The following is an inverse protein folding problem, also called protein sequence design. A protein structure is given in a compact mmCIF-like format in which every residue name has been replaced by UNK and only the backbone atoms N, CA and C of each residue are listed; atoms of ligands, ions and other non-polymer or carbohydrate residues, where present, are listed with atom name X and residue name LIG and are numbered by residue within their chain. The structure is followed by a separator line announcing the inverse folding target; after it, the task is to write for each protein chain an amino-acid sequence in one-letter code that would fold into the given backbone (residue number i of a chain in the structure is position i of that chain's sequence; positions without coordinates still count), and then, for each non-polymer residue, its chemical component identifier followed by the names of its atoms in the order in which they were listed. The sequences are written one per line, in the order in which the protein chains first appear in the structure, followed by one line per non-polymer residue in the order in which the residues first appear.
data_IF_429278081642
#
_entry.id   IF_429278081642
#
_cell.length_a   1.000
_cell.length_b   1.000
_cell.length_c   1.000
_cell.angle_alpha   90.00
_cell.angle_beta   90.00
_cell.angle_gamma   90.00
#
_symmetry.space_group_name_H-M   'P 1'
#
loop_
_entity.id
_entity.type
_entity.pdbx_description
1 polymer ?
#
# COMPACT_ATOMS: atom_id res chain seq x y z
N UNK A 1 8.88 -2.77 11.37
CA UNK A 1 7.97 -3.83 11.28
C UNK A 1 6.88 -3.54 10.21
N UNK A 2 5.80 -4.01 9.75
CA UNK A 2 5.03 -3.65 8.98
C UNK A 2 3.31 -3.64 9.11
N UNK A 3 2.60 -2.66 9.08
CA UNK A 3 1.47 -2.40 9.55
C UNK A 3 0.51 -2.89 7.90
N UNK A 4 -0.63 -3.54 8.30
CA UNK A 4 -1.16 -4.00 7.17
C UNK A 4 -2.95 -3.98 7.54
N UNK A 5 -3.75 -3.50 6.97
CA UNK A 5 -4.76 -3.44 7.06
C UNK A 5 -5.87 -2.79 5.42
N UNK A 6 -7.18 -2.71 6.12
CA UNK A 6 -7.83 -2.48 4.84
C UNK A 6 -7.55 -0.81 4.40
N UNK A 7 -7.67 -0.62 2.94
CA UNK A 7 -7.26 0.57 2.71
C UNK A 7 -7.54 1.56 2.81
N UNK A 8 -6.90 2.79 2.86
CA UNK A 8 -7.45 4.01 3.48
C UNK A 8 -8.26 4.94 2.52
N UNK A 9 -8.17 4.26 1.09
CA UNK A 9 -9.19 5.13 -0.10
C UNK A 9 -10.33 4.19 -0.15
N UNK A 10 -11.50 4.84 0.24
CA UNK A 10 -12.92 4.12 0.21
C UNK A 10 -12.74 2.89 -0.98
N UNK A 11 -12.70 3.50 -2.31
CA UNK A 11 -12.97 2.78 -3.52
C UNK A 11 -11.80 1.66 -3.73
N UNK A 12 -11.09 1.49 -3.16
CA UNK A 12 -9.84 0.06 -3.26
C UNK A 12 -10.27 -0.91 -1.87
N UNK A 13 -11.73 -0.34 -1.06
CA UNK A 13 -11.63 -1.26 0.14
C UNK A 13 -12.81 -2.05 0.02
N UNK A 14 -12.88 -3.25 -1.03
CA UNK A 14 -13.53 -4.01 -2.12
C UNK A 14 -13.81 -5.33 -1.22
N UNK A 15 -13.23 -5.67 0.12
CA UNK A 15 -13.14 -6.84 0.82
C UNK A 15 -11.94 -7.73 0.48
N UNK A 16 -11.26 -7.16 -0.95
CA UNK A 16 -9.95 -8.04 -1.12
C UNK A 16 -8.66 -7.63 -1.01
N UNK A 17 -8.62 -6.67 -1.14
CA UNK A 17 -7.83 -5.74 -1.49
C UNK A 17 -6.87 -5.11 0.20
N UNK A 18 -6.04 -5.13 0.78
CA UNK A 18 -5.16 -5.10 1.77
C UNK A 18 -3.86 -3.97 1.33
N UNK A 19 -3.73 -2.40 2.49
CA UNK A 19 -2.84 -2.33 2.18
C UNK A 19 -1.67 -1.91 3.55
N UNK A 20 -0.57 -1.73 3.00
CA UNK A 20 0.38 -1.72 3.54
C UNK A 20 0.68 -0.15 4.14
N UNK A 21 0.31 0.19 5.42
CA UNK A 21 -0.07 1.51 5.08
C UNK A 21 1.38 2.20 6.61
N UNK A 22 2.20 1.28 7.35
CA UNK A 22 3.90 1.62 7.55
C UNK A 22 4.13 0.29 7.17
N UNK A 23 5.86 0.72 7.08
CA UNK A 23 6.86 0.28 6.87
C UNK A 23 8.02 0.64 7.25
N UNK A 24 8.62 0.23 8.75
CA UNK A 24 9.92 0.65 9.15
C UNK A 24 11.05 -0.54 9.43
N UNK A 25 11.61 0.27 9.56
CA UNK A 25 13.25 -1.15 9.66
C UNK A 25 14.42 -0.22 10.89
N UNK A 26 15.24 -0.91 11.55
CA UNK A 26 16.28 -0.64 12.12
C UNK A 26 17.56 -0.32 11.21
N UNK A 27 17.18 -0.24 9.67
CA UNK A 27 18.28 -0.15 8.64
C UNK A 27 19.23 -1.62 8.66
N UNK A 28 18.50 -2.49 8.96
CA UNK A 28 19.23 -3.75 8.48
C UNK A 28 18.87 -4.20 7.51
N UNK A 29 20.14 -4.87 6.90
CA UNK A 29 19.89 -5.05 5.06
C UNK A 29 18.97 -5.95 4.31
N UNK A 30 18.21 -4.92 3.43
CA UNK A 30 17.28 -5.93 2.78
C UNK A 30 16.12 -5.72 4.01
N UNK A 31 16.06 -5.91 4.76
CA UNK A 31 14.90 -5.78 5.73
C UNK A 31 13.54 -5.28 5.44
N UNK A 32 13.44 -3.67 4.59
CA UNK A 32 12.65 -3.54 3.93
C UNK A 32 12.17 -4.16 2.79
N UNK A 33 12.40 -4.44 2.03
CA UNK A 33 12.29 -5.72 0.93
C UNK A 33 11.54 -7.40 1.30
N UNK A 34 12.72 -7.83 2.51
CA UNK A 34 11.67 -8.95 2.82
C UNK A 34 10.29 -8.82 3.85
N UNK A 35 10.03 -7.43 4.76
CA UNK A 35 8.72 -7.23 5.24
C UNK A 35 7.96 -7.11 4.09
N UNK A 36 8.00 -6.63 3.36
CA UNK A 36 6.84 -6.50 2.27
C UNK A 36 6.71 -7.86 1.50
N UNK A 37 7.81 -8.71 1.39
CA UNK A 37 7.28 -10.16 1.04
C UNK A 37 7.08 -10.84 1.94
N UNK A 38 6.83 -10.63 3.42
CA UNK A 38 6.02 -11.53 4.44
C UNK A 38 5.17 -11.04 4.61
N UNK A 39 4.67 -9.92 4.46
CA UNK A 39 3.41 -8.98 4.52
C UNK A 39 2.74 -10.07 3.41
N UNK A 40 3.03 -9.44 2.04
CA UNK A 40 2.48 -10.07 1.02
C UNK A 40 1.87 -12.27 1.09
N UNK A 41 2.73 -12.46 1.70
CA UNK A 41 2.84 -14.25 2.38
C UNK A 41 1.78 -14.49 3.38
N UNK A 42 1.61 -13.25 4.40
CA UNK A 42 0.38 -13.20 5.07
C UNK A 42 -0.55 -12.70 4.83
N UNK A 43 -0.52 -11.98 3.76
CA UNK A 43 -1.99 -11.66 3.16
C UNK A 43 -2.46 -12.67 2.71
N UNK A 44 -1.50 -13.52 1.57
CA UNK A 44 -2.25 -14.16 0.87
C UNK A 44 -3.00 -15.43 1.68
N UNK A 45 -2.24 -15.75 2.50
CA UNK A 45 -2.69 -16.73 3.40
C UNK A 45 -3.51 -16.73 4.68
N UNK A 46 -4.18 -15.64 4.80
CA UNK A 46 -5.26 -15.28 5.11
C UNK A 46 -6.81 -14.84 4.12
N UNK A 47 -6.28 -15.40 2.33
CA UNK A 47 -7.48 -15.42 1.85
C UNK A 47 -7.36 -14.00 1.03
N UNK A 48 -6.55 -13.08 1.01
CA UNK A 48 -6.91 -11.56 0.10
C UNK A 48 -6.14 -11.90 -1.24
N UNK A 49 -6.79 -11.21 -1.89
CA UNK A 49 -5.74 -11.15 -3.51
C UNK A 49 -5.43 -10.44 -3.69
N UNK A 50 -5.31 -9.20 -3.11
CA UNK A 50 -4.82 -7.94 -3.43
C UNK A 50 -3.83 -7.47 -2.55
N UNK A 51 -2.95 -7.12 -2.39
CA UNK A 51 -1.92 -5.92 -1.28
C UNK A 51 -1.21 -4.62 -1.94
N UNK A 52 -1.52 -3.95 -1.64
CA UNK A 52 -0.94 -2.18 -2.30
C UNK A 52 0.10 -1.74 -1.25
N UNK A 53 0.07 -0.41 -1.70
CA UNK A 53 0.91 0.34 -0.54
C UNK A 53 1.32 1.42 -2.16
N UNK A 54 1.67 3.16 -1.44
CA UNK A 54 1.75 3.96 -1.74
C UNK A 54 2.96 4.49 -1.23
N UNK A 55 4.08 5.28 -1.93
CA UNK A 55 5.04 5.93 -1.80
C UNK A 55 5.06 7.25 -2.28
N UNK A 56 5.90 8.14 -1.91
CA UNK A 56 6.27 9.31 -2.85
C UNK A 56 7.06 9.41 -4.20
N UNK A 57 7.19 9.76 -5.10
CA UNK A 57 8.08 9.55 -5.90
C UNK A 57 9.11 9.56 -6.04
N UNK A 58 10.18 10.58 -4.98
CA UNK A 58 11.47 10.53 -4.38
C UNK A 58 11.54 9.86 -3.41
N UNK A 59 11.31 8.76 -2.93
CA UNK A 59 11.45 7.34 -2.52
C UNK A 59 11.76 6.20 -3.36
N UNK A 60 11.51 6.17 -4.50
CA UNK A 60 11.82 5.84 -5.66
C UNK A 60 11.58 4.25 -5.66
N UNK A 61 11.07 3.55 -4.36
CA UNK A 61 10.74 2.38 -4.60
C UNK A 61 11.50 1.33 -4.83
N UNK A 62 12.85 1.08 -4.48
CA UNK A 62 13.80 0.33 -4.86
C UNK A 62 13.78 -1.03 -4.10
N UNK A 63 13.40 -1.03 -2.62
CA UNK A 63 12.44 -2.16 -1.80
C UNK A 63 11.44 -2.53 -2.16
N UNK A 64 10.71 -2.24 -3.05
CA UNK A 64 9.05 -2.74 -3.97
C UNK A 64 9.58 -3.76 -4.98
N UNK A 65 10.58 -3.44 -5.67
CA UNK A 65 11.28 -3.68 -6.80
C UNK A 65 11.86 -5.08 -6.84
N UNK A 66 12.55 -4.86 -5.21
CA UNK A 66 13.34 -6.21 -4.54
C UNK A 66 12.60 -7.23 -4.35
N UNK A 67 11.22 -6.64 -3.89
CA UNK A 67 10.01 -7.72 -3.38
C UNK A 67 9.48 -8.18 -4.49
N UNK A 68 9.64 -7.49 -5.89
CA UNK A 68 8.89 -7.98 -6.83
C UNK A 68 7.94 -7.41 -7.16
N UNK A 69 7.25 -6.71 -6.52
CA UNK A 69 6.07 -5.72 -6.73
C UNK A 69 6.08 -4.43 -7.93
N UNK A 70 4.87 -4.94 -8.31
CA UNK A 70 4.87 -3.65 -9.85
C UNK A 70 4.42 -2.35 -9.58
N UNK A 71 4.91 -1.76 -10.17
CA UNK A 71 3.81 0.03 -10.18
C UNK A 71 3.37 0.21 -11.00
N UNK A 72 1.69 0.23 -10.63
CA UNK A 72 0.55 0.24 -11.33
C UNK A 72 0.15 2.11 -11.61
N UNK A 73 0.78 2.68 -11.08
CA UNK A 73 0.92 4.20 -11.77
C UNK A 73 0.79 5.22 -10.69
N UNK A 74 0.72 6.15 -11.05
CA UNK A 74 0.55 7.57 -10.06
C UNK A 74 -0.89 7.67 -9.45
N UNK A 75 -0.53 8.39 -8.19
CA UNK A 75 -2.73 8.72 -7.86
C UNK A 75 -2.76 9.72 -6.70
N UNK A 76 -3.03 10.79 -7.12
CA UNK A 76 -4.13 12.00 -5.87
C UNK A 76 -2.49 12.54 -5.66
N UNK A 77 -2.74 13.65 -4.53
CA UNK A 77 -1.83 14.57 -3.72
C UNK A 77 -2.54 15.61 -3.66
N UNK A 78 -1.83 16.16 -2.95
CA UNK A 78 -2.67 17.67 -2.02
C UNK A 78 -3.01 17.76 -0.89
N UNK A 79 -3.60 18.46 -0.44
CA UNK A 79 -4.31 18.65 0.58
C UNK A 79 -4.35 17.50 1.80
N UNK A 80 -4.77 17.04 3.17
CA UNK A 80 -5.22 16.34 3.94
C UNK A 80 -6.96 17.18 4.22
N UNK A 81 -6.81 18.91 4.24
CA UNK A 81 -8.17 19.44 4.54
C UNK A 81 -8.83 19.45 3.57
N UNK A 82 -10.07 18.68 4.26
CA UNK A 82 -11.25 19.07 3.03
C UNK A 82 -12.32 20.19 3.27
N UNK A 83 -13.19 21.21 2.64
CA UNK A 83 -13.81 21.93 3.04
C UNK A 83 -15.10 21.72 4.12
N UNK A 84 -15.42 20.22 4.27
CA UNK A 84 -16.06 19.29 4.75
C UNK A 84 -15.72 19.13 6.29
N UNK A 85 -14.05 18.62 6.33
CA UNK A 85 -13.57 18.43 7.10
C UNK A 85 -12.03 19.24 7.40
N UNK A 86 -11.47 20.38 7.75
CA UNK A 86 -10.89 21.04 8.04
C UNK A 86 -9.47 20.33 9.11
N UNK A 87 -8.22 20.26 7.98
CA UNK A 87 -7.09 19.61 9.06
C UNK A 87 -6.21 20.55 9.20
N UNK A 88 -4.95 20.26 10.02
CA UNK A 88 -3.87 21.09 9.97
C UNK A 88 -3.29 20.97 8.39
N UNK A 89 -2.63 21.80 8.07
CA UNK A 89 -2.09 21.83 6.46
C UNK A 89 -1.43 20.74 6.30
N UNK A 90 -0.85 19.78 5.06
CA UNK A 90 -0.42 18.77 4.60
C UNK A 90 0.86 19.32 4.13
N UNK A 91 2.46 18.87 4.89
CA UNK A 91 3.55 19.16 4.79
C UNK A 91 3.55 19.11 3.28
N UNK A 92 4.66 20.20 2.54
CA UNK A 92 5.04 20.35 0.97
C UNK A 92 5.48 19.37 0.37
N UNK A 93 6.46 18.39 0.96
CA UNK A 93 6.62 17.67 0.34
C UNK A 93 5.95 16.11 0.24
N UNK A 94 4.84 16.20 1.23
CA UNK A 94 3.63 15.33 1.20
C UNK A 94 2.37 15.29 0.50
N UNK A 95 2.42 16.55 -0.40
CA UNK A 95 1.61 16.90 -1.47
C UNK A 95 1.40 16.78 -2.62
N UNK A 96 2.79 16.18 -2.97
CA UNK A 96 2.97 15.39 -4.53
C UNK A 96 2.13 14.02 -5.05
N UNK A 97 2.39 13.39 -6.02
CA UNK A 97 1.83 12.65 -6.48
C UNK A 97 2.24 11.55 -5.84
N UNK A 98 1.74 10.38 -5.65
CA UNK A 98 1.86 9.26 -4.97
C UNK A 98 2.20 8.18 -5.76
N UNK A 99 3.10 7.07 -6.30
CA UNK A 99 3.53 6.16 -6.50
C UNK A 99 2.47 4.58 -5.64
N UNK A 100 1.81 4.47 -6.89
CA UNK A 100 1.02 3.40 -5.89
C UNK A 100 1.37 2.31 -6.64
N UNK A 101 1.77 1.17 -5.74
CA UNK A 101 2.60 -0.10 -6.17
C UNK A 101 1.55 -1.80 -5.58
N UNK A 102 1.89 -2.85 -6.21
CA UNK A 102 1.01 -3.50 -5.86
C UNK A 102 1.69 -5.08 -6.02
N UNK A 103 1.21 -5.74 -4.77
CA UNK A 103 2.51 -7.18 -4.66
C UNK A 103 2.30 -8.53 -6.12
N UNK A 104 3.37 -9.08 -6.42
CA UNK A 104 2.73 -10.04 -7.06
C UNK A 104 1.90 -10.55 -7.59
N UNK A 105 1.26 -11.05 -8.34
CA UNK A 105 -0.17 -11.88 -8.23
C UNK A 105 -0.24 -13.13 -8.22
N UNK A 106 -0.73 -13.42 -6.87
CA UNK A 106 -1.14 -15.12 -6.69
C UNK A 106 -2.08 -15.41 -7.86
N UNK A 107 -2.17 -16.27 -7.92
CA UNK A 107 -3.55 -16.93 -8.59
C UNK A 107 -4.32 -16.16 -8.46
N UNK A 108 -5.95 -15.94 -9.39
CA UNK A 108 -6.83 -15.03 -9.51
C UNK A 108 -7.96 -15.89 -8.82
N UNK A 109 -8.46 -15.28 -7.74
CA UNK A 109 -9.25 -16.07 -7.09
C UNK A 109 -10.44 -15.04 -7.13
N UNK A 110 -11.53 -15.78 -7.28
CA UNK A 110 -13.01 -14.73 -7.73
C UNK A 110 -13.30 -13.89 -6.70
N UNK A 111 -14.33 -13.09 -6.71
CA UNK A 111 -15.34 -12.36 -6.05
C UNK A 111 -15.54 -12.83 -4.61
N UNK A 112 -15.34 -12.51 -3.01
CA UNK A 112 -15.95 -12.62 -2.52
C UNK A 112 -17.03 -12.88 -2.43
N UNK A 113 -17.96 -13.54 -1.97
CA UNK A 113 -19.92 -13.64 -1.59
C UNK A 113 -19.76 -12.71 -0.57
N UNK A 114 -20.51 -11.86 -0.86
CA UNK A 114 -21.00 -10.74 0.09
C UNK A 114 -21.23 -11.71 1.41
N UNK A 115 -20.61 -10.85 2.51
CA UNK A 115 -21.19 -11.54 4.08
C UNK A 115 -22.49 -10.15 4.06
N UNK A 116 -23.71 -11.06 4.18
CA UNK A 116 -24.74 -10.32 4.29
C UNK A 116 -24.83 -10.39 6.01
#
# INVERSE_FOLDING_TARGET
MAIVGRPVARHLDDGWTLEVTRLCTDGAPNACSKLYGAAWKAAKALGYTRLITYTLAEEGGASLRAAGWRLVGTRGGGTWSRPSRPRADTPDHLRGPKCLWRAPDGADKGKHPDAD
#
